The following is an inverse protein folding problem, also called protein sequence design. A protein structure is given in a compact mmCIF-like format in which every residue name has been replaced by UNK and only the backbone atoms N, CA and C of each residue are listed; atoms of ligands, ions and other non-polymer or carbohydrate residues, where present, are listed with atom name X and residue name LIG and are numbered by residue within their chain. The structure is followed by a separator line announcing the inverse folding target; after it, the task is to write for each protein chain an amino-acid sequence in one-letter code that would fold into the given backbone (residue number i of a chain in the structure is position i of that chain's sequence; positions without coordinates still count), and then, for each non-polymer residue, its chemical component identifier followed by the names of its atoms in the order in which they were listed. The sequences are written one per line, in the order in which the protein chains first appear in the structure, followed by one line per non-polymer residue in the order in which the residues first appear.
data_IF_524428659377
#
_entry.id   IF_524428659377
#
_cell.length_a   1.000
_cell.length_b   1.000
_cell.length_c   1.000
_cell.angle_alpha   90.00
_cell.angle_beta   90.00
_cell.angle_gamma   90.00
#
_symmetry.space_group_name_H-M   'P 1'
#
loop_
_entity.id
_entity.type
_entity.pdbx_description
1 polymer ?
#
# COMPACT_ATOMS: atom_id res chain seq x y z
N UNK A 1 17.43 -23.21 36.73
CA UNK A 1 17.09 -22.14 35.69
C UNK A 1 16.37 -23.15 34.46
N UNK A 2 15.12 -22.64 34.06
CA UNK A 2 14.60 -23.50 33.56
C UNK A 2 14.70 -22.98 31.90
N UNK A 3 15.31 -23.52 30.89
CA UNK A 3 15.48 -23.20 29.63
C UNK A 3 14.37 -23.53 28.86
N UNK A 4 14.28 -22.36 27.81
CA UNK A 4 13.03 -23.12 26.68
C UNK A 4 13.52 -23.89 25.91
N UNK A 5 12.60 -25.33 25.67
CA UNK A 5 13.32 -26.08 24.51
C UNK A 5 11.83 -26.88 24.19
N UNK A 6 12.02 -27.91 23.01
CA UNK A 6 10.39 -28.39 22.41
C UNK A 6 10.09 -29.68 23.64
N UNK A 7 9.14 -29.73 23.32
CA UNK A 7 7.93 -30.76 23.95
C UNK A 7 8.02 -31.93 23.30
N UNK A 8 8.71 -33.37 23.79
CA UNK A 8 9.28 -34.49 23.52
C UNK A 8 7.67 -35.17 22.48
N UNK A 9 6.95 -34.43 23.25
CA UNK A 9 5.29 -35.19 22.22
C UNK A 9 4.84 -34.57 21.57
N UNK A 10 4.78 -33.23 21.82
CA UNK A 10 4.07 -32.49 20.78
C UNK A 10 4.47 -31.31 19.97
N UNK A 11 6.01 -31.12 19.94
CA UNK A 11 7.08 -30.31 19.77
C UNK A 11 6.92 -28.62 19.98
N UNK A 12 6.16 -28.59 21.25
CA UNK A 12 6.20 -27.48 21.58
C UNK A 12 6.73 -26.42 22.04
N UNK A 13 7.47 -25.49 21.87
CA UNK A 13 8.59 -24.78 22.28
C UNK A 13 8.29 -23.72 23.62
N UNK A 14 9.16 -24.29 24.73
CA UNK A 14 9.21 -22.52 25.82
C UNK A 14 9.31 -23.27 26.90
N UNK A 15 8.94 -23.06 28.01
CA UNK A 15 9.60 -22.99 29.66
C UNK A 15 8.93 -24.63 29.86
N UNK A 16 10.04 -25.84 29.94
CA UNK A 16 9.03 -26.87 30.27
C UNK A 16 9.26 -27.55 31.48
N UNK A 17 8.28 -28.23 31.93
CA UNK A 17 8.71 -29.28 33.49
C UNK A 17 9.05 -30.34 33.11
N UNK A 18 10.02 -31.10 33.01
CA UNK A 18 11.04 -32.48 32.91
C UNK A 18 10.40 -32.69 31.36
N UNK A 19 10.62 -32.13 30.64
CA UNK A 19 10.66 -32.05 28.78
C UNK A 19 9.46 -32.38 28.66
N UNK A 20 8.40 -32.19 29.16
CA UNK A 20 6.96 -31.93 28.83
C UNK A 20 6.33 -31.11 28.88
N UNK A 21 5.45 -30.36 27.71
CA UNK A 21 4.48 -29.14 28.66
C UNK A 21 3.45 -29.11 29.14
N UNK A 22 2.80 -28.52 29.87
CA UNK A 22 1.51 -28.91 31.00
C UNK A 22 0.84 -29.38 30.46
N UNK A 23 0.58 -29.26 29.07
CA UNK A 23 -0.62 -29.41 28.31
C UNK A 23 -0.56 -30.64 27.63
N UNK A 24 0.83 -31.33 27.69
CA UNK A 24 1.07 -32.60 27.20
C UNK A 24 1.39 -33.74 28.72
N UNK A 25 1.24 -33.09 29.77
CA UNK A 25 1.08 -33.48 30.98
C UNK A 25 -0.32 -34.06 31.52
N UNK A 26 -1.47 -32.80 31.33
CA UNK A 26 -2.60 -33.20 31.39
C UNK A 26 -3.41 -34.13 30.43
N UNK A 27 -2.72 -33.57 29.08
CA UNK A 27 -3.43 -34.74 27.95
C UNK A 27 -3.23 -36.42 28.43
N UNK A 28 -1.51 -36.60 28.77
CA UNK A 28 -1.27 -38.14 29.30
C UNK A 28 -1.49 -38.17 30.83
N UNK A 29 -3.19 -38.13 31.13
CA UNK A 29 -3.14 -39.58 32.14
C UNK A 29 -2.76 -40.95 31.03
N UNK A 30 -2.27 -41.66 32.19
CA UNK A 30 -1.09 -42.44 31.45
C UNK A 30 -1.49 -43.92 30.95
N UNK A 31 -1.76 -43.29 29.67
CA UNK A 31 -2.27 -44.68 28.82
C UNK A 31 -1.05 -45.05 28.06
N UNK A 32 -0.61 -46.24 27.57
CA UNK A 32 0.15 -46.71 26.82
C UNK A 32 0.40 -45.87 25.06
N UNK A 33 1.76 -45.66 24.94
CA UNK A 33 2.30 -45.04 23.66
C UNK A 33 1.92 -46.19 22.41
N UNK A 34 0.87 -45.32 22.19
CA UNK A 34 0.15 -46.23 20.81
C UNK A 34 0.67 -45.50 19.11
N UNK A 35 0.45 -45.83 18.31
CA UNK A 35 0.56 -45.23 16.94
C UNK A 35 -0.70 -44.36 16.74
N UNK A 36 -0.79 -42.75 16.56
CA UNK A 36 -1.69 -42.03 15.90
C UNK A 36 -2.30 -42.84 15.40
N UNK A 37 -3.83 -43.32 14.90
CA UNK A 37 -4.73 -43.37 14.14
C UNK A 37 -4.57 -42.39 12.56
N UNK A 38 -4.38 -40.72 12.86
CA UNK A 38 -4.02 -40.13 12.21
C UNK A 38 -2.59 -39.64 11.32
N UNK A 39 -1.70 -39.15 12.43
CA UNK A 39 -0.26 -38.98 11.96
C UNK A 39 0.34 -40.31 12.01
N UNK A 40 0.44 -41.13 12.47
CA UNK A 40 1.20 -42.29 13.02
C UNK A 40 2.33 -42.27 13.74
N UNK A 41 2.13 -40.91 14.78
CA UNK A 41 3.04 -40.56 15.79
C UNK A 41 3.15 -41.40 16.75
N UNK A 42 3.95 -42.24 17.77
CA UNK A 42 3.45 -42.97 18.44
C UNK A 42 3.69 -42.04 20.26
N UNK A 43 2.47 -42.03 20.57
CA UNK A 43 2.58 -41.52 21.86
C UNK A 43 1.55 -41.35 22.67
N UNK A 44 0.77 -40.66 23.65
CA UNK A 44 -0.39 -40.45 24.35
C UNK A 44 -1.07 -40.49 23.54
N UNK A 45 -1.98 -41.14 23.40
CA UNK A 45 -3.49 -41.10 22.50
C UNK A 45 -4.65 -40.94 23.38
N UNK A 46 -5.68 -40.08 22.76
CA UNK A 46 -7.05 -39.89 22.99
C UNK A 46 -7.95 -40.21 22.09
N UNK A 47 -8.77 -41.55 22.19
CA UNK A 47 -9.69 -41.39 21.39
C UNK A 47 -9.11 -41.99 20.06
N UNK A 48 -7.33 -42.72 19.96
CA UNK A 48 -6.88 -43.33 19.13
C UNK A 48 -5.90 -42.20 18.21
N UNK A 49 -6.10 -40.99 18.66
CA UNK A 49 -5.28 -39.60 18.04
C UNK A 49 -4.42 -39.00 19.14
N UNK A 50 -3.24 -38.55 18.89
CA UNK A 50 -2.10 -37.72 19.05
C UNK A 50 -2.88 -36.69 19.69
N UNK A 51 -1.88 -35.74 21.03
CA UNK A 51 -2.78 -34.30 21.49
C UNK A 51 -2.44 -33.59 19.66
N UNK A 52 -0.92 -33.29 19.08
CA UNK A 52 -1.13 -32.72 18.00
C UNK A 52 -2.62 -32.65 17.08
N UNK A 53 -2.93 -33.75 16.55
CA UNK A 53 -4.06 -34.11 15.57
C UNK A 53 -4.86 -33.65 16.28
N UNK A 54 -5.64 -33.70 17.59
CA UNK A 54 -6.78 -32.95 18.30
C UNK A 54 -6.39 -30.97 18.68
N UNK A 55 -5.17 -30.70 18.27
CA UNK A 55 -5.07 -29.11 18.25
C UNK A 55 -5.62 -28.88 16.78
N UNK A 56 -4.40 -29.73 15.84
CA UNK A 56 -5.22 -29.24 14.57
C UNK A 56 -6.86 -29.31 14.24
N UNK A 57 -7.58 -30.76 14.92
CA UNK A 57 -8.60 -30.46 14.63
C UNK A 57 -9.76 -29.16 15.55
N UNK A 58 -8.89 -29.14 16.36
CA UNK A 58 -9.48 -27.90 17.22
C UNK A 58 -9.55 -26.52 16.59
N UNK A 59 -8.46 -26.22 16.36
CA UNK A 59 -7.90 -25.16 14.58
C UNK A 59 -9.29 -25.21 13.95
N UNK A 60 -9.31 -26.26 13.05
CA UNK A 60 -10.36 -27.01 11.97
C UNK A 60 -11.52 -26.03 12.16
N UNK A 61 -12.06 -26.67 13.05
CA UNK A 61 -13.49 -26.88 14.12
C UNK A 61 -13.65 -25.28 14.28
N UNK A 62 -12.72 -24.53 14.85
CA UNK A 62 -12.79 -22.92 15.24
C UNK A 62 -13.15 -22.28 13.63
N UNK A 63 -12.42 -22.89 12.84
CA UNK A 63 -12.66 -22.10 11.41
C UNK A 63 -13.45 -22.45 10.50
N UNK A 64 -14.51 -23.87 11.12
CA UNK A 64 -15.80 -24.80 10.27
C UNK A 64 -16.57 -24.42 10.75
N UNK A 65 -16.84 -24.28 12.33
CA UNK A 65 -17.85 -24.54 12.87
C UNK A 65 -18.58 -26.12 13.58
N UNK A 66 -17.10 -26.73 12.48
CA UNK A 66 -17.58 -28.05 12.92
C UNK A 66 -17.45 -28.57 14.23
N UNK A 67 -17.51 -29.85 14.45
CA UNK A 67 -16.97 -30.93 16.04
C UNK A 67 -15.22 -31.35 15.85
N UNK A 68 -14.66 -31.21 16.67
CA UNK A 68 -13.44 -31.55 17.01
C UNK A 68 -13.20 -32.91 16.29
N UNK A 69 -14.26 -33.96 17.34
CA UNK A 69 -14.12 -35.33 16.49
C UNK A 69 -14.14 -35.58 14.88
N UNK A 70 -15.01 -34.71 14.56
CA UNK A 70 -15.30 -35.10 12.62
C UNK A 70 -13.97 -34.83 11.86
N UNK A 71 -13.32 -33.98 12.41
CA UNK A 71 -11.92 -33.69 11.74
C UNK A 71 -11.04 -34.65 12.10
N UNK A 72 -10.69 -35.54 13.12
CA UNK A 72 -9.81 -36.22 13.65
C UNK A 72 -9.21 -37.13 12.39
N UNK A 73 -9.97 -37.71 11.43
CA UNK A 73 -9.61 -38.84 10.08
C UNK A 73 -8.61 -38.20 9.00
N UNK A 74 -8.00 -36.61 9.05
CA UNK A 74 -7.35 -35.92 8.30
C UNK A 74 -6.96 -34.63 8.99
N UNK A 75 -5.72 -35.10 9.32
CA UNK A 75 -5.08 -33.42 9.65
C UNK A 75 -3.91 -33.94 8.50
N UNK A 76 -4.17 -32.67 7.82
CA UNK A 76 -3.33 -32.40 6.72
C UNK A 76 -1.70 -31.82 7.06
N UNK A 77 -1.80 -31.13 7.92
CA UNK A 77 -0.28 -30.07 8.92
C UNK A 77 -0.50 -30.60 10.06
N UNK A 78 0.27 -30.20 10.73
CA UNK A 78 0.68 -29.83 12.45
C UNK A 78 0.90 -27.87 12.04
N UNK A 79 0.17 -27.55 12.91
CA UNK A 79 0.92 -26.27 13.35
C UNK A 79 1.82 -26.35 14.46
N UNK A 80 3.14 -25.84 14.17
CA UNK A 80 3.80 -25.56 16.12
C UNK A 80 3.29 -24.64 16.67
N UNK A 81 2.95 -24.79 17.99
CA UNK A 81 2.60 -23.72 18.93
C UNK A 81 3.57 -23.71 20.41
N UNK A 82 3.36 -22.36 20.77
CA UNK A 82 4.34 -22.34 21.88
C UNK A 82 3.44 -23.03 23.28
N UNK A 83 4.26 -23.54 24.10
CA UNK A 83 4.08 -24.36 25.59
C UNK A 83 3.48 -23.17 26.35
N UNK A 84 2.36 -23.57 27.07
CA UNK A 84 1.80 -22.58 28.03
C UNK A 84 1.24 -21.47 27.41
N UNK A 85 1.06 -22.16 26.36
CA UNK A 85 0.10 -20.90 25.78
C UNK A 85 -1.25 -21.69 25.22
N UNK A 86 -2.28 -22.26 25.70
CA UNK A 86 -3.18 -23.26 26.60
C UNK A 86 -4.26 -22.36 25.66
N UNK A 87 -5.10 -22.16 24.45
CA UNK A 87 -5.76 -20.83 23.75
C UNK A 87 -6.89 -20.47 25.04
N UNK A 88 -6.61 -19.63 25.50
CA UNK A 88 -7.81 -18.99 26.37
C UNK A 88 -9.24 -19.48 25.93
N UNK A 89 -9.72 -19.68 25.49
CA UNK A 89 -10.79 -20.05 24.67
C UNK A 89 -11.75 -20.93 26.32
N UNK A 90 -11.02 -21.90 26.76
CA UNK A 90 -11.66 -22.76 27.70
C UNK A 90 -11.91 -21.57 29.03
N UNK A 91 -11.48 -20.42 29.17
CA UNK A 91 -11.73 -19.02 30.27
C UNK A 91 -11.95 -17.93 29.60
N UNK A 92 -12.66 -17.74 28.39
CA UNK A 92 -12.92 -16.58 28.49
C UNK A 92 -14.31 -16.70 29.03
N UNK A 93 -14.67 -16.43 30.13
CA UNK A 93 -16.55 -16.48 30.92
C UNK A 93 -16.87 -15.76 29.79
N UNK A 94 -18.12 -16.86 29.17
CA UNK A 94 -18.85 -16.48 28.05
C UNK A 94 -19.57 -15.14 28.84
N UNK A 95 -19.14 -14.03 28.42
CA UNK A 95 -19.64 -13.10 28.90
C UNK A 95 -21.47 -12.89 28.62
N UNK A 96 -21.92 -13.25 29.08
CA UNK A 96 -23.61 -13.32 28.49
C UNK A 96 -24.15 -12.04 28.10
N UNK A 97 -24.46 -11.98 26.52
CA UNK A 97 -24.79 -10.51 26.52
C UNK A 97 -25.88 -9.80 27.55
N UNK A 98 -25.62 -8.96 28.10
CA UNK A 98 -25.87 -7.94 29.21
C UNK A 98 -27.53 -8.27 28.82
N UNK A 99 -28.66 -8.51 29.87
CA UNK A 99 -29.56 -8.04 29.47
C UNK A 99 -29.74 -6.43 29.43
N UNK A 100 -30.76 -6.34 27.99
CA UNK A 100 -30.77 -4.83 27.42
C UNK A 100 -31.80 -4.34 28.15
N UNK A 101 -31.56 -3.97 29.46
CA UNK A 101 -32.67 -2.96 30.02
C UNK A 101 -32.25 -1.66 29.51
N UNK A 102 -33.23 -1.30 28.65
CA UNK A 102 -33.59 0.10 27.97
C UNK A 102 -33.32 1.46 29.26
N UNK A 103 -32.20 1.67 29.64
CA UNK A 103 -32.35 3.07 30.54
C UNK A 103 -30.75 3.57 29.82
N UNK A 104 -30.90 4.89 29.03
CA UNK A 104 -29.62 5.77 28.73
C UNK A 104 -28.36 5.11 28.90
N UNK A 105 -27.57 4.92 28.36
CA UNK A 105 -26.67 3.79 28.50
C UNK A 105 -25.84 5.28 28.92
N UNK A 106 -24.85 5.31 30.02
CA UNK A 106 -24.01 7.03 30.16
C UNK A 106 -23.14 6.84 28.45
N UNK A 107 -22.58 7.54 27.97
CA UNK A 107 -21.50 8.49 27.20
C UNK A 107 -20.21 7.99 27.64
N UNK A 108 -20.28 6.62 27.28
CA UNK A 108 -18.59 6.19 27.10
C UNK A 108 -17.34 7.47 27.15
N UNK A 109 -17.02 7.34 27.96
CA UNK A 109 -15.34 8.08 27.37
C UNK A 109 -14.86 7.96 26.72
N UNK A 110 -14.80 9.16 25.78
CA UNK A 110 -13.78 8.68 24.77
C UNK A 110 -12.41 8.23 24.46
N UNK A 111 -12.14 7.32 23.38
CA UNK A 111 -10.99 6.53 23.91
C UNK A 111 -9.20 7.71 23.81
N UNK A 112 -8.85 7.22 24.71
CA UNK A 112 -7.54 7.62 24.94
C UNK A 112 -7.01 7.68 23.45
N UNK A 113 -6.68 8.68 22.99
CA UNK A 113 -5.47 9.24 21.81
C UNK A 113 -4.59 7.95 21.43
N UNK A 114 -4.54 7.00 20.42
CA UNK A 114 -3.41 6.34 19.85
C UNK A 114 -2.26 6.74 21.00
N UNK A 115 -1.17 6.01 21.39
CA UNK A 115 -0.47 5.57 22.10
C UNK A 115 1.06 6.45 21.30
N UNK A 116 1.20 7.73 21.22
CA UNK A 116 2.71 7.77 21.00
C UNK A 116 3.39 6.34 20.89
N UNK A 117 4.27 6.37 19.74
CA UNK A 117 4.62 5.18 19.44
C UNK A 117 5.87 5.43 20.44
N UNK A 118 6.02 4.38 21.14
CA UNK A 118 7.37 4.54 21.90
C UNK A 118 8.51 4.33 21.82
N UNK A 119 9.31 5.14 23.06
CA UNK A 119 10.72 5.56 22.51
C UNK A 119 11.47 4.13 22.39
N UNK A 120 10.94 2.89 21.95
CA UNK A 120 11.73 2.01 21.44
C UNK A 120 10.56 1.29 20.14
N UNK A 121 10.77 1.92 19.03
CA UNK A 121 9.84 1.12 18.13
C UNK A 121 11.02 -0.18 17.75
N UNK A 122 10.94 -1.44 17.81
CA UNK A 122 11.21 -2.74 16.75
C UNK A 122 11.47 -2.03 15.08
N UNK A 123 12.83 -1.61 14.30
CA UNK A 123 12.51 -1.10 13.06
C UNK A 123 12.07 -2.53 12.22
N UNK A 124 11.12 -2.38 11.29
CA UNK A 124 10.86 -3.72 9.88
C UNK A 124 12.09 -4.15 9.30
N UNK A 125 12.93 -5.10 10.01
CA UNK A 125 14.03 -5.77 8.77
C UNK A 125 14.18 -5.57 7.83
N UNK A 126 12.93 -5.66 6.95
CA UNK A 126 12.65 -5.39 5.81
C UNK A 126 11.08 -5.11 5.31
N UNK A 127 10.62 -4.23 4.30
CA UNK A 127 9.11 -3.65 3.77
C UNK A 127 8.83 -5.12 3.43
N UNK A 128 7.85 -5.35 4.72
CA UNK A 128 6.92 -6.45 4.23
C UNK A 128 4.92 -5.55 4.07
N UNK A 129 4.85 -6.19 2.41
CA UNK A 129 3.36 -5.38 2.51
C UNK A 129 2.21 -6.59 3.11
N UNK A 130 1.69 -6.33 4.14
CA UNK A 130 0.32 -6.93 4.42
C UNK A 130 -0.53 -7.39 3.61
N UNK A 131 -0.81 -8.70 3.26
CA UNK A 131 -2.23 -9.47 2.19
C UNK A 131 -3.11 -9.10 3.53
N UNK A 132 -3.70 -7.92 3.20
CA UNK A 132 -4.88 -7.76 4.16
C UNK A 132 -6.58 -7.95 2.94
N UNK A 133 -6.61 -8.85 1.77
CA UNK A 133 -7.12 -9.57 1.08
C UNK A 133 -8.11 -10.70 2.27
N UNK A 134 -6.79 -11.33 3.01
CA UNK A 134 -7.39 -12.50 3.72
C UNK A 134 -7.84 -12.62 5.24
N UNK A 135 -7.86 -11.05 5.20
CA UNK A 135 -8.74 -10.90 6.99
C UNK A 135 -9.89 -10.75 6.58
N UNK A 136 -10.82 -11.94 7.51
CA UNK A 136 -11.87 -12.00 7.87
C UNK A 136 -12.62 -10.83 8.50
N UNK A 137 -13.44 -9.89 8.47
CA UNK A 137 -13.62 -8.97 9.27
C UNK A 137 -14.76 -9.42 10.65
N UNK A 138 -15.36 -10.51 10.28
CA UNK A 138 -16.09 -11.36 11.19
C UNK A 138 -14.97 -11.79 12.35
N UNK A 139 -14.23 -12.69 11.99
CA UNK A 139 -13.50 -12.95 13.17
C UNK A 139 -12.05 -11.92 13.87
N UNK A 140 -12.18 -10.84 13.38
CA UNK A 140 -11.26 -10.17 14.31
C UNK A 140 -11.96 -8.84 14.53
N UNK A 141 -12.94 -9.01 15.75
CA UNK A 141 -13.60 -8.60 16.58
C UNK A 141 -12.63 -8.61 18.00
N UNK A 142 -11.36 -8.36 17.90
CA UNK A 142 -10.49 -8.00 18.81
C UNK A 142 -10.67 -6.18 19.32
N UNK A 143 -12.07 -6.11 20.19
CA UNK A 143 -12.12 -4.23 20.78
C UNK A 143 -10.93 -3.80 21.42
N UNK A 144 -9.69 -4.92 20.91
CA UNK A 144 -8.54 -4.37 22.29
C UNK A 144 -7.24 -3.57 21.34
N UNK A 145 -7.62 -3.26 20.16
CA UNK A 145 -6.72 -2.69 19.50
C UNK A 145 -6.93 -1.25 19.54
N UNK A 146 -5.88 -0.39 20.28
CA UNK A 146 -5.98 1.00 20.45
C UNK A 146 -6.08 2.17 19.26
N UNK A 147 -5.36 1.58 18.57
CA UNK A 147 -5.25 2.43 17.16
C UNK A 147 -6.68 2.08 16.25
N UNK A 148 -7.52 1.08 16.21
CA UNK A 148 -8.31 1.00 15.35
C UNK A 148 -9.44 1.41 16.35
N UNK A 149 -9.55 1.39 17.49
CA UNK A 149 -10.48 2.23 18.92
C UNK A 149 -10.62 3.50 18.35
N UNK A 150 -9.05 4.13 18.06
CA UNK A 150 -9.06 5.71 17.95
C UNK A 150 -9.25 6.01 16.34
N UNK A 151 -9.34 5.41 15.36
CA UNK A 151 -9.72 5.44 14.02
C UNK A 151 -11.40 5.60 13.77
N UNK A 152 -11.99 4.65 14.70
CA UNK A 152 -13.29 4.98 14.50
C UNK A 152 -13.86 6.01 15.57
N UNK A 153 -12.94 6.41 16.47
CA UNK A 153 -13.55 7.89 16.96
C UNK A 153 -13.40 8.80 15.92
N UNK A 154 -12.22 8.84 15.58
CA UNK A 154 -11.97 10.09 14.52
C UNK A 154 -13.25 9.81 13.16
N UNK A 155 -13.05 8.69 12.88
CA UNK A 155 -14.21 7.97 11.99
C UNK A 155 -15.75 8.83 12.03
N UNK A 156 -16.00 9.01 13.71
CA UNK A 156 -17.35 9.17 14.39
C UNK A 156 -17.20 10.75 14.20
N UNK A 157 -16.70 11.22 14.89
CA UNK A 157 -16.37 12.89 14.54
C UNK A 157 -16.38 13.29 13.23
N UNK A 158 -15.05 12.77 12.29
CA UNK A 158 -15.47 13.37 10.82
C UNK A 158 -16.72 13.12 10.52
N UNK A 159 -17.81 12.18 10.47
CA UNK A 159 -18.89 11.52 10.39
C UNK A 159 -20.34 12.59 10.74
N UNK A 160 -19.92 13.28 12.32
CA UNK A 160 -20.74 13.99 12.64
C UNK A 160 -20.30 15.13 12.22
N UNK A 161 -19.57 15.59 11.95
CA UNK A 161 -18.55 17.47 11.41
C UNK A 161 -19.43 17.13 9.93
N UNK A 162 -19.43 16.17 9.27
CA UNK A 162 -19.56 15.76 7.52
C UNK A 162 -21.43 15.40 7.15
N UNK A 163 -21.53 15.05 8.23
CA UNK A 163 -23.19 14.22 7.88
C UNK A 163 -23.17 13.64 7.57
N UNK A 164 -22.51 12.44 7.38
CA UNK A 164 -22.42 11.35 6.76
C UNK A 164 -23.38 10.11 7.02
N UNK A 165 -24.11 9.90 5.85
CA UNK A 165 -24.95 8.67 6.41
C UNK A 165 -24.58 7.67 7.28
N UNK A 166 -25.88 6.65 7.39
CA UNK A 166 -25.10 5.62 8.26
C UNK A 166 -24.86 4.53 7.25
N UNK A 167 -25.05 4.54 6.00
CA UNK A 167 -24.15 3.72 4.82
C UNK A 167 -22.70 3.84 5.15
N UNK A 168 -22.50 5.42 4.91
CA UNK A 168 -20.98 5.55 4.84
C UNK A 168 -19.93 4.88 5.86
N UNK A 169 -21.08 5.69 7.48
CA UNK A 169 -20.16 5.25 8.52
C UNK A 169 -20.39 3.96 8.23
N UNK A 170 -21.26 3.03 8.74
CA UNK A 170 -21.07 1.47 8.36
C UNK A 170 -19.76 0.81 7.04
N UNK A 171 -19.64 1.73 6.24
CA UNK A 171 -18.68 1.11 5.32
C UNK A 171 -17.29 1.98 5.42
N UNK A 172 -16.72 3.26 6.03
CA UNK A 172 -15.86 3.32 6.88
C UNK A 172 -15.47 2.41 8.06
N UNK A 173 -16.41 1.95 8.61
CA UNK A 173 -15.92 1.33 10.00
C UNK A 173 -15.71 -0.13 9.72
N UNK A 174 -15.99 -1.23 8.56
CA UNK A 174 -15.73 -1.69 7.90
C UNK A 174 -14.37 -2.14 7.27
N UNK A 175 -13.97 -0.91 6.69
CA UNK A 175 -12.88 -0.44 6.03
C UNK A 175 -11.66 -0.11 7.30
N UNK A 176 -12.09 0.20 7.93
CA UNK A 176 -10.95 0.15 9.45
C UNK A 176 -10.92 -1.16 10.18
N UNK A 177 -11.57 -1.44 10.54
CA UNK A 177 -11.67 -2.84 11.15
C UNK A 177 -10.50 -3.87 10.17
N UNK A 178 -11.29 -3.95 8.63
CA UNK A 178 -10.06 -4.53 7.82
C UNK A 178 -8.22 -4.03 7.77
N UNK A 179 -8.76 -2.95 7.79
CA UNK A 179 -6.77 -2.08 7.73
C UNK A 179 -6.19 -2.19 9.18
N UNK A 180 -7.48 -1.83 10.18
CA UNK A 180 -6.42 -1.46 11.31
C UNK A 180 -6.28 -2.72 12.36
N UNK A 181 -6.74 -4.03 12.09
CA UNK A 181 -6.85 -5.10 13.31
C UNK A 181 -5.75 -5.64 13.52
N UNK A 182 -4.71 -5.64 12.59
CA UNK A 182 -4.07 -5.71 13.17
C UNK A 182 -2.34 -5.02 13.18
N UNK A 183 -3.05 -3.93 12.91
CA UNK A 183 -2.05 -2.47 13.04
C UNK A 183 -1.30 -2.41 14.55
N UNK A 184 0.17 -2.57 14.19
CA UNK A 184 0.63 -2.09 15.75
C UNK A 184 1.50 -0.21 15.44
N UNK A 185 1.47 0.15 16.69
CA UNK A 185 1.80 1.46 16.27
C UNK A 185 3.94 1.31 15.90
N UNK A 186 4.04 2.61 15.00
CA UNK A 186 4.85 2.49 14.06
C UNK A 186 4.49 2.33 12.77
N UNK A 187 3.74 1.53 12.84
CA UNK A 187 3.22 0.54 11.26
C UNK A 187 2.88 1.82 10.40
N UNK A 188 2.85 1.97 9.03
CA UNK A 188 1.75 2.59 7.78
C UNK A 188 1.35 2.05 7.14
N UNK A 189 0.06 2.64 6.88
CA UNK A 189 -0.86 1.84 6.02
C UNK A 189 -0.94 2.42 4.94
N UNK A 190 0.10 1.76 3.97
CA UNK A 190 0.35 2.38 2.10
C UNK A 190 -1.17 2.43 1.46
N UNK A 191 -0.85 3.06 0.13
CA UNK A 191 -2.29 3.04 -0.51
C UNK A 191 -2.03 1.86 -1.24
N UNK A 192 -1.54 1.01 -1.65
CA UNK A 192 -1.59 0.25 -2.06
C UNK A 192 -2.10 -1.36 -1.47
N UNK A 193 -1.68 -1.46 0.07
CA UNK A 193 -1.94 -2.03 0.61
C UNK A 193 -4.20 -1.60 0.60
N UNK A 194 -4.14 -0.26 1.22
CA UNK A 194 -5.94 -0.03 1.57
C UNK A 194 -6.09 -0.45 0.14
N UNK A 195 -5.40 -0.26 -1.55
CA UNK A 195 -6.09 -0.65 -2.83
C UNK A 195 -6.49 -1.83 -2.53
N UNK A 196 -5.90 -2.34 -2.39
CA UNK A 196 -5.26 -3.83 -2.44
C UNK A 196 -6.92 -4.86 -1.94
N UNK A 197 -6.82 -4.16 -0.24
CA UNK A 197 -7.94 -4.60 0.25
C UNK A 197 -9.28 -3.91 0.03
N UNK A 198 -9.89 -3.18 -0.15
CA UNK A 198 -10.49 -2.01 -0.11
C UNK A 198 -11.48 -2.57 -1.45
N UNK A 199 -10.46 -2.05 -3.06
CA UNK A 199 -11.06 -2.31 -4.25
C UNK A 199 -12.15 -3.27 -4.78
N UNK A 200 -11.82 -4.69 -4.00
CA UNK A 200 -12.67 -5.55 -4.34
C UNK A 200 -13.95 -5.82 -3.83
N UNK A 201 -13.95 -5.24 -2.31
CA UNK A 201 -15.47 -5.00 -1.78
C UNK A 201 -15.99 -4.07 -1.78
N UNK A 202 -15.35 -2.90 -2.91
CA UNK A 202 -16.28 -1.60 -3.25
C UNK A 202 -16.49 -0.62 -2.10
N UNK A 203 -15.23 -0.80 -1.02
CA UNK A 203 -15.26 0.28 0.37
C UNK A 203 -15.18 1.34 0.07
N UNK A 204 -15.64 2.38 0.82
CA UNK A 204 -15.08 3.84 -0.12
C UNK A 204 -14.00 4.00 1.08
N UNK A 205 -12.95 4.11 -0.54
CA UNK A 205 -10.97 4.70 0.22
C UNK A 205 -11.19 5.92 0.48
N UNK A 206 -11.63 6.83 -0.41
CA UNK A 206 -11.08 8.44 -0.20
C UNK A 206 -11.46 8.54 1.01
N UNK A 207 -12.96 8.59 1.56
CA UNK A 207 -12.81 8.56 3.58
C UNK A 207 -12.19 7.61 4.36
N UNK A 208 -11.93 6.63 3.40
CA UNK A 208 -10.82 6.10 4.65
C UNK A 208 -9.51 6.33 4.82
N UNK A 209 -8.48 7.08 3.96
CA UNK A 209 -7.92 7.80 3.63
C UNK A 209 -7.82 8.85 4.34
N UNK A 210 -8.67 9.46 4.66
CA UNK A 210 -8.95 11.11 5.18
C UNK A 210 -8.86 10.56 6.71
N UNK A 211 -9.64 9.25 7.09
CA UNK A 211 -9.45 9.30 8.01
C UNK A 211 -8.48 8.86 8.93
N UNK A 212 -7.07 7.76 7.89
CA UNK A 212 -6.00 7.42 8.35
C UNK A 212 -4.88 8.63 8.25
N UNK A 213 -5.30 9.62 7.22
CA UNK A 213 -4.65 10.72 7.31
C UNK A 213 -4.73 11.44 8.54
N UNK A 214 -5.43 11.74 8.82
CA UNK A 214 -5.85 12.37 10.53
C UNK A 214 -5.39 12.29 11.02
N UNK A 215 -5.40 10.29 11.43
CA UNK A 215 -4.58 9.92 12.61
C UNK A 215 -3.29 9.61 12.38
N UNK A 216 -2.36 10.24 10.82
CA UNK A 216 -0.77 10.31 10.73
C UNK A 216 -0.66 8.71 10.64
N UNK A 217 -1.32 8.03 10.35
CA UNK A 217 -0.70 6.41 9.64
C UNK A 217 -1.03 6.16 8.08
N UNK A 218 -1.29 6.99 7.75
CA UNK A 218 -1.23 6.59 6.03
C UNK A 218 -0.20 7.12 5.30
N UNK A 219 0.25 6.19 4.55
CA UNK A 219 1.60 6.92 3.81
C UNK A 219 0.65 6.42 1.76
N UNK A 220 0.76 7.81 1.19
CA UNK A 220 0.55 7.48 -0.36
C UNK A 220 1.91 6.54 -1.40
N UNK A 221 1.72 5.99 -1.63
CA UNK A 221 2.99 4.96 -2.10
C UNK A 221 2.72 4.93 -3.96
N UNK A 222 1.71 5.37 -4.06
CA UNK A 222 1.39 5.75 -5.85
C UNK A 222 2.69 6.55 -5.93
N UNK A 223 2.98 5.72 -7.49
CA UNK A 223 3.81 6.58 -7.99
C UNK A 223 3.11 7.88 -8.77
N UNK A 224 3.66 8.85 -8.88
CA UNK A 224 2.75 9.93 -9.47
C UNK A 224 2.34 9.51 -10.81
N UNK A 225 0.88 9.75 -11.63
CA UNK A 225 0.83 9.66 -12.42
C UNK A 225 1.61 10.42 -13.80
N UNK A 226 2.43 11.36 -13.64
CA UNK A 226 3.01 12.20 -14.46
C UNK A 226 4.15 11.29 -14.38
N UNK A 227 5.07 10.85 -13.28
CA UNK A 227 6.44 10.28 -13.32
C UNK A 227 6.07 8.94 -14.14
N UNK A 228 5.36 7.84 -14.16
CA UNK A 228 4.91 6.96 -15.05
C UNK A 228 4.88 7.41 -16.45
N UNK A 229 3.95 8.09 -16.80
CA UNK A 229 4.03 9.18 -17.82
C UNK A 229 5.20 9.19 -18.41
N UNK A 230 6.09 10.19 -18.30
CA UNK A 230 7.27 10.88 -18.11
C UNK A 230 7.90 9.32 -18.41
N UNK A 231 8.22 8.46 -17.78
CA UNK A 231 9.15 7.24 -17.95
C UNK A 231 8.93 6.67 -19.55
N UNK A 232 7.27 6.28 -19.92
CA UNK A 232 6.96 5.75 -21.08
C UNK A 232 6.75 6.62 -21.76
N UNK A 233 7.24 8.08 -21.95
CA UNK A 233 7.57 9.35 -23.21
C UNK A 233 8.92 9.70 -23.36
N UNK A 234 9.68 8.78 -22.72
CA UNK A 234 10.97 8.96 -22.34
C UNK A 234 11.79 7.47 -23.03
N UNK A 235 10.90 6.64 -22.79
CA UNK A 235 11.41 5.58 -23.46
C UNK A 235 11.91 5.36 -25.11
N UNK A 236 13.31 4.69 -25.47
CA UNK A 236 13.98 5.08 -26.56
C UNK A 236 14.44 6.43 -26.72
N UNK A 237 14.86 7.33 -25.68
CA UNK A 237 15.78 8.16 -26.04
C UNK A 237 16.89 8.01 -25.23
N UNK A 238 18.32 8.50 -25.70
CA UNK A 238 19.38 8.40 -25.41
C UNK A 238 19.22 8.97 -24.03
N UNK A 239 20.37 8.39 -23.12
CA UNK A 239 20.41 8.67 -21.79
C UNK A 239 20.62 10.27 -20.88
N UNK A 240 21.77 10.75 -21.94
CA UNK A 240 22.13 11.75 -22.02
C UNK A 240 21.14 12.82 -22.05
N UNK A 241 20.27 12.77 -23.75
CA UNK A 241 19.41 13.80 -24.28
C UNK A 241 17.91 13.22 -22.61
N UNK A 242 17.94 11.87 -22.49
CA UNK A 242 16.55 11.83 -21.33
C UNK A 242 17.00 12.35 -20.33
N UNK A 243 18.25 12.45 -19.86
CA UNK A 243 18.75 13.36 -18.29
C UNK A 243 18.13 14.80 -18.25
N UNK A 244 18.03 15.27 -19.21
CA UNK A 244 18.18 16.63 -19.57
C UNK A 244 16.74 17.22 -19.29
N UNK A 245 15.69 16.11 -20.86
CA UNK A 245 14.79 16.01 -20.84
C UNK A 245 14.08 16.11 -19.73
N UNK A 246 14.18 15.09 -18.96
CA UNK A 246 13.20 14.44 -17.62
C UNK A 246 13.46 15.76 -16.76
N UNK A 247 14.71 16.44 -16.53
CA UNK A 247 14.96 17.91 -15.44
C UNK A 247 14.17 18.84 -15.94
N UNK A 248 13.84 18.81 -17.20
CA UNK A 248 13.27 20.14 -18.05
C UNK A 248 11.72 19.73 -17.47
N UNK A 249 11.16 18.23 -17.93
CA UNK A 249 9.88 18.69 -17.80
C UNK A 249 9.21 18.69 -16.58
N UNK A 250 10.17 18.02 -15.30
CA UNK A 250 9.96 18.16 -13.70
C UNK A 250 9.58 19.57 -13.56
N UNK A 251 11.24 20.50 -14.15
CA UNK A 251 11.19 21.31 -13.63
C UNK A 251 9.30 22.68 -14.11
N UNK A 252 9.23 21.66 -15.27
CA UNK A 252 8.06 22.71 -16.07
C UNK A 252 6.59 22.38 -15.18
N UNK A 253 6.57 21.40 -14.60
CA UNK A 253 5.82 20.58 -13.88
C UNK A 253 5.44 21.07 -12.30
N UNK A 254 6.74 20.80 -11.79
CA UNK A 254 6.70 21.52 -10.67
C UNK A 254 6.97 22.64 -10.01
N UNK A 255 7.58 23.57 -11.21
CA UNK A 255 7.90 25.36 -11.41
C UNK A 255 9.34 24.75 -10.52
N UNK A 256 9.82 26.10 -10.08
CA UNK A 256 10.98 26.72 -9.50
C UNK A 256 11.54 27.94 -9.09
N UNK A 257 12.24 28.09 -8.54
CA UNK A 257 12.45 29.47 -7.80
C UNK A 257 11.90 31.01 -8.00
N UNK A 258 11.60 30.74 -9.03
CA UNK A 258 11.39 31.98 -9.89
C UNK A 258 9.98 31.60 -11.11
N UNK A 259 9.62 30.23 -11.45
CA UNK A 259 8.89 30.32 -11.92
C UNK A 259 7.92 29.53 -11.12
N UNK A 260 6.41 29.57 -11.63
CA UNK A 260 5.12 28.99 -11.07
C UNK A 260 5.29 27.20 -12.22
N UNK A 261 4.93 26.36 -11.68
CA UNK A 261 4.26 25.34 -11.72
C UNK A 261 2.95 25.78 -13.56
N UNK A 262 3.71 24.56 -14.29
CA UNK A 262 2.72 24.57 -15.46
C UNK A 262 1.47 23.65 -15.27
N UNK A 263 0.23 23.82 -15.84
CA UNK A 263 -0.56 23.11 -16.01
C UNK A 263 -0.48 21.99 -16.73
N UNK A 264 -0.16 20.27 -15.93
CA UNK A 264 -0.12 19.15 -16.63
C UNK A 264 -0.35 18.86 -18.12
N UNK A 265 -1.08 19.58 -18.34
CA UNK A 265 -1.80 19.08 -20.01
C UNK A 265 -0.70 20.29 -20.91
N UNK A 266 0.12 21.19 -20.55
CA UNK A 266 0.68 22.18 -21.10
C UNK A 266 2.23 21.02 -21.11
N UNK A 267 2.69 20.94 -20.12
CA UNK A 267 3.80 19.99 -20.06
C UNK A 267 3.53 18.35 -21.00
N UNK A 268 2.98 17.94 -20.98
CA UNK A 268 2.06 16.58 -21.92
C UNK A 268 2.02 17.15 -23.62
N UNK A 269 1.39 18.14 -23.89
CA UNK A 269 1.30 19.05 -25.05
C UNK A 269 2.92 19.09 -25.50
N UNK A 270 3.80 19.75 -24.52
CA UNK A 270 4.94 20.10 -24.93
C UNK A 270 6.09 19.05 -25.24
N UNK A 271 6.10 17.93 -24.12
CA UNK A 271 6.67 16.71 -23.96
C UNK A 271 6.36 15.89 -25.71
N UNK A 272 5.47 15.94 -26.39
CA UNK A 272 4.51 14.68 -27.36
C UNK A 272 4.90 15.58 -28.28
N UNK A 273 5.01 16.73 -28.29
CA UNK A 273 5.56 17.52 -30.05
C UNK A 273 6.58 17.86 -30.26
N UNK A 274 7.62 17.44 -29.13
CA UNK A 274 9.18 17.40 -29.68
C UNK A 274 9.80 16.06 -29.30
N UNK A 275 8.35 15.05 -28.92
CA UNK A 275 9.57 13.88 -28.68
C UNK A 275 10.35 12.81 -30.04
N UNK A 276 9.05 13.27 -31.19
CA UNK A 276 9.93 12.55 -32.62
C UNK A 276 11.36 13.22 -32.82
N UNK A 277 11.52 14.54 -32.66
CA UNK A 277 12.55 15.27 -32.72
C UNK A 277 14.00 14.68 -31.52
N UNK A 278 13.69 14.32 -30.78
CA UNK A 278 14.12 13.80 -29.72
C UNK A 278 14.54 12.62 -29.83
N UNK A 279 13.88 11.57 -30.38
CA UNK A 279 13.91 10.35 -30.94
C UNK A 279 15.27 10.11 -32.38
N UNK A 280 14.64 10.78 -33.24
CA UNK A 280 15.57 11.22 -34.14
C UNK A 280 16.88 11.73 -34.12
N UNK A 281 17.02 12.68 -32.80
CA UNK A 281 18.75 13.08 -32.43
C UNK A 281 19.02 11.83 -31.38
N UNK A 282 18.33 11.17 -30.68
CA UNK A 282 19.08 9.96 -29.50
C UNK A 282 19.61 9.12 -31.19
N UNK A 283 18.98 8.46 -32.41
CA UNK A 283 19.69 7.71 -33.52
C UNK A 283 20.88 8.33 -33.79
N UNK A 284 21.33 9.90 -33.15
CA UNK A 284 22.74 10.71 -33.70
C UNK A 284 23.71 10.58 -32.80
N UNK A 285 22.89 11.52 -31.82
CA UNK A 285 23.62 11.96 -30.70
C UNK A 285 23.16 11.60 -29.27
N UNK A 286 24.35 11.37 -28.51
CA UNK A 286 24.27 10.99 -27.12
C UNK A 286 23.68 12.00 -26.17
N UNK A 287 23.68 12.75 -26.46
CA UNK A 287 23.79 14.44 -25.43
C UNK A 287 23.03 15.69 -26.04
N UNK A 288 21.97 16.51 -25.66
CA UNK A 288 21.56 17.46 -26.04
C UNK A 288 22.61 18.74 -26.51
N UNK A 289 24.22 18.45 -26.25
CA UNK A 289 24.93 19.81 -26.70
C UNK A 289 25.72 18.89 -27.98
N UNK A 290 25.19 17.76 -28.52
CA UNK A 290 26.31 18.09 -29.24
C UNK A 290 24.98 18.51 -30.99
N UNK A 291 23.54 18.86 -30.15
CA UNK A 291 23.01 19.31 -31.33
C UNK A 291 23.01 20.57 -31.13
N UNK A 292 23.47 20.79 -32.77
CA UNK A 292 23.83 21.97 -33.42
C UNK A 292 22.43 22.92 -33.98
N UNK A 293 23.12 24.27 -34.46
CA UNK A 293 22.03 24.92 -34.94
C UNK A 293 21.21 24.48 -36.70
N UNK A 294 21.79 23.85 -37.33
CA UNK A 294 21.66 23.39 -38.73
C UNK A 294 20.83 22.23 -37.98
N UNK A 295 21.07 20.84 -37.30
CA UNK A 295 19.84 20.37 -36.82
C UNK A 295 18.55 21.00 -36.45
N UNK A 296 18.52 21.60 -35.67
CA UNK A 296 17.42 22.61 -35.56
C UNK A 296 16.67 23.10 -36.69
N UNK A 297 17.42 23.80 -37.76
CA UNK A 297 16.85 23.89 -38.93
C UNK A 297 16.43 22.92 -39.78
N UNK A 298 16.86 21.40 -39.96
CA UNK A 298 16.53 20.93 -40.60
C UNK A 298 15.44 20.19 -40.23
N UNK A 299 15.10 20.27 -38.85
CA UNK A 299 13.69 20.05 -38.36
C UNK A 299 12.82 20.42 -38.52
N UNK A 300 13.11 21.83 -38.68
CA UNK A 300 11.87 23.11 -38.84
C UNK A 300 11.66 22.70 -40.37
N UNK A 301 12.52 22.94 -40.92
CA UNK A 301 12.14 23.48 -42.41
C UNK A 301 11.09 21.50 -42.72
N UNK A 302 11.41 21.11 -42.08
CA UNK A 302 9.86 19.86 -42.59
C UNK A 302 9.07 20.23 -41.87
N UNK A 303 8.40 21.07 -41.08
CA UNK A 303 7.35 21.48 -40.08
C UNK A 303 6.88 22.75 -40.63
N UNK A 304 5.88 23.01 -41.10
CA UNK A 304 4.87 24.30 -41.87
C UNK A 304 3.83 24.35 -40.50
N UNK A 305 3.64 26.31 -40.98
CA UNK A 305 2.84 26.76 -40.09
C UNK A 305 3.38 26.98 -38.09
N UNK A 306 1.68 26.65 -37.95
CA UNK A 306 1.70 26.73 -36.57
C UNK A 306 2.55 25.27 -35.64
N UNK A 307 2.29 24.60 -36.51
CA UNK A 307 3.13 23.34 -35.83
C UNK A 307 4.46 23.31 -36.23
N UNK A 308 5.33 24.50 -36.71
CA UNK A 308 6.72 24.34 -36.66
C UNK A 308 6.81 25.64 -35.98
N UNK A 309 6.23 26.34 -35.45
CA UNK A 309 6.12 27.75 -34.37
C UNK A 309 6.06 27.34 -33.29
N UNK A 310 4.95 25.80 -32.96
CA UNK A 310 5.02 25.23 -31.61
C UNK A 310 5.72 24.73 -31.41
N UNK A 311 6.72 24.03 -32.47
CA UNK A 311 8.07 23.06 -32.21
C UNK A 311 9.18 23.91 -31.81
N UNK A 312 9.47 25.20 -32.41
CA UNK A 312 10.34 26.05 -31.71
C UNK A 312 10.04 26.64 -30.96
N UNK A 313 9.12 26.95 -29.83
CA UNK A 313 8.42 27.04 -28.83
C UNK A 313 9.26 26.18 -27.67
N UNK A 314 8.86 25.22 -28.02
CA UNK A 314 8.94 24.02 -27.16
C UNK A 314 10.39 24.15 -27.02
N UNK A 315 11.18 23.63 -28.64
CA UNK A 315 13.06 23.64 -28.09
C UNK A 315 13.06 24.75 -27.49
N UNK A 316 13.07 25.75 -27.48
CA UNK A 316 13.65 27.26 -26.91
C UNK A 316 13.58 27.08 -25.70
N UNK A 317 12.21 26.38 -25.19
CA UNK A 317 11.95 26.16 -23.47
C UNK A 317 12.93 24.98 -23.49
N UNK A 318 13.22 24.19 -23.67
CA UNK A 318 14.16 22.89 -23.51
C UNK A 318 15.38 23.30 -23.25
N UNK A 319 16.29 24.30 -24.89
CA UNK A 319 17.43 24.98 -24.88
C UNK A 319 17.69 25.75 -23.40
N UNK A 320 16.79 26.66 -23.20
CA UNK A 320 17.10 27.93 -22.29
C UNK A 320 17.40 27.02 -21.18
N UNK A 321 16.43 25.64 -20.60
CA UNK A 321 16.82 25.57 -19.39
C UNK A 321 17.82 24.78 -19.31
N UNK A 322 18.48 23.82 -20.60
CA UNK A 322 20.01 22.82 -20.43
C UNK A 322 20.56 24.20 -20.26
N UNK A 323 21.18 25.16 -21.17
CA UNK A 323 21.49 26.21 -20.67
C UNK A 323 21.92 26.71 -19.29
N UNK A 324 20.93 26.86 -18.72
CA UNK A 324 20.66 27.44 -17.46
C UNK A 324 21.49 26.52 -16.09
N UNK A 325 21.29 25.51 -16.87
CA UNK A 325 21.54 24.17 -15.67
C UNK A 325 22.92 23.56 -16.61
N UNK A 326 23.87 24.72 -17.50
CA UNK A 326 25.22 24.23 -17.65
C UNK A 326 25.08 22.83 -18.20
N UNK A 327 24.37 22.18 -18.90
CA UNK A 327 24.43 21.03 -19.89
C UNK A 327 24.67 21.34 -21.07
N UNK A 328 24.18 22.47 -21.83
CA UNK A 328 24.39 22.94 -22.71
C UNK A 328 25.50 24.12 -23.06
N UNK A 329 26.85 24.24 -23.74
CA UNK A 329 27.21 25.87 -23.31
C UNK A 329 26.21 26.84 -24.33
N UNK A 330 25.76 26.34 -25.48
CA UNK A 330 25.04 27.12 -27.18
C UNK A 330 23.74 27.25 -27.24
N UNK A 331 23.12 28.10 -26.92
CA UNK A 331 21.70 27.81 -27.42
C UNK A 331 21.61 27.40 -28.77
N UNK A 332 21.27 26.45 -29.39
CA UNK A 332 21.00 26.42 -30.89
C UNK A 332 19.59 26.75 -31.41
N UNK A 333 18.83 26.82 -30.44
CA UNK A 333 17.64 27.58 -30.81
C UNK A 333 17.95 29.42 -31.17
N UNK A 334 19.12 30.06 -30.58
CA UNK A 334 18.90 31.32 -30.62
C UNK A 334 19.00 31.75 -31.81
N UNK A 335 18.40 32.84 -32.21
CA UNK A 335 17.97 34.09 -33.51
C UNK A 335 17.82 33.06 -34.34
N UNK A 336 16.66 32.07 -34.02
CA UNK A 336 16.14 30.90 -35.43
C UNK A 336 14.79 32.30 -35.46
N UNK A 337 13.86 32.56 -35.95
CA UNK A 337 12.41 33.27 -36.13
C UNK A 337 11.63 32.72 -36.61
N UNK A 338 10.39 32.85 -35.39
CA UNK A 338 9.33 32.10 -35.04
C UNK A 338 8.43 31.87 -36.39
N UNK A 339 8.60 33.08 -37.32
CA UNK A 339 7.85 33.71 -38.25
C UNK A 339 6.71 33.85 -37.57
N UNK A 340 6.01 35.11 -38.26
CA UNK A 340 4.36 35.76 -38.00
C UNK A 340 3.72 34.68 -38.60
N UNK A 341 2.70 34.57 -37.47
CA UNK A 341 1.55 33.37 -38.00
C UNK A 341 0.51 34.50 -39.41
N UNK A 342 0.61 34.11 -40.51
CA UNK A 342 0.08 34.87 -41.36
C UNK A 342 -1.85 34.35 -41.24
N UNK A 343 -2.37 35.39 -40.43
CA UNK A 343 -3.76 35.31 -40.13
C UNK A 343 -4.25 35.21 -41.74
N UNK A 344 -4.82 34.59 -42.09
CA UNK A 344 -5.53 34.97 -43.78
C UNK A 344 -6.39 35.89 -43.74
N UNK A 345 -6.44 37.04 -44.16
CA UNK A 345 -7.13 37.67 -43.90
C UNK A 345 -8.45 37.31 -45.25
N UNK A 346 -9.70 37.53 -44.76
CA UNK A 346 -10.47 36.88 -45.12
C UNK A 346 -10.95 38.59 -45.76
N UNK A 347 -10.66 38.42 -47.17
CA UNK A 347 -10.89 39.65 -48.06
C UNK A 347 -12.51 39.23 -48.27
N UNK A 348 -13.06 40.15 -47.71
CA UNK A 348 -14.93 40.42 -47.87
C UNK A 348 -14.89 40.48 -49.65
N UNK A 349 -15.69 39.44 -50.27
CA UNK A 349 -16.21 39.86 -51.85
C UNK A 349 -17.11 41.37 -51.73
N UNK A 350 -16.37 41.87 -52.73
CA UNK A 350 -17.05 42.86 -52.69
C UNK A 350 -18.17 43.49 -53.94
N UNK A 351 -19.49 44.18 -52.82
CA UNK A 351 -20.37 44.50 -52.91
C UNK A 351 -20.77 44.77 -54.66
#
# INVERSE_FOLDING_TARGET
MLEPDSCSNCLAWGLLFMRWCGGCNSFARPGPHAPCAGCRRRGPLRKGYCRLCWCQARTDAAATGAKAESLLPGPRYHQLFFAHMAPLWERVPRLRPPKYERRGRPRKPDPSPAPPPGGWIQPSLFPVCCDLTRVDPAGHTGPDNPWLAWARHTAHRLGEARGWPRKIRLAVDRALTILMSRHVGGDVVRYSELHSALQPRRLNMELTIEVLDHIGVFLDDRTPSFEQWLERKLDGIAPGIRRDVEHWARLLHDGGPRSQPRDENTVWNYLNRIRPVLIDWSSRYDHLREVTRDDVLAQLDALHGGQRQHTLIVLRSLFRQAKKNGTVFKNPTSRIRVGQREYGVLQAPGA
#
